data_IF_340687067468
#
_entry.id   IF_340687067468
#
_cell.length_a   1.000
_cell.length_b   1.000
_cell.length_c   1.000
_cell.angle_alpha   90.00
_cell.angle_beta   90.00
_cell.angle_gamma   90.00
#
_symmetry.space_group_name_H-M   'P 1'
#
loop_
_entity.id
_entity.type
_entity.pdbx_description
1 polymer ?
#
# COMPACT_ATOMS: atom_id res chain seq x y z
N UNK A 1 26.86 -17.98 22.66
CA UNK A 1 25.29 -18.59 22.35
C UNK A 1 24.39 -17.61 23.02
N UNK A 2 23.95 -16.79 21.96
CA UNK A 2 22.97 -15.16 22.46
C UNK A 2 21.53 -15.85 21.61
N UNK A 3 20.67 -15.95 22.59
CA UNK A 3 19.20 -16.38 21.80
C UNK A 3 18.65 -15.63 21.10
N UNK A 4 18.01 -16.00 19.62
CA UNK A 4 16.98 -15.89 18.80
C UNK A 4 15.99 -15.48 19.51
N UNK A 5 15.48 -14.23 19.70
CA UNK A 5 14.01 -13.77 19.48
C UNK A 5 14.24 -12.40 19.41
N UNK A 6 12.76 -11.91 18.97
CA UNK A 6 12.19 -10.65 17.91
C UNK A 6 12.31 -11.18 16.59
N UNK A 7 11.30 -10.80 15.85
CA UNK A 7 10.08 -10.54 15.94
C UNK A 7 9.05 -11.34 15.96
N UNK A 8 8.00 -12.12 16.36
CA UNK A 8 6.60 -12.70 15.91
C UNK A 8 6.05 -11.15 16.30
N UNK A 9 5.64 -10.99 14.41
CA UNK A 9 4.33 -9.99 14.64
C UNK A 9 3.24 -10.44 15.38
N UNK A 10 2.65 -9.83 16.66
CA UNK A 10 1.49 -10.22 17.27
C UNK A 10 0.79 -9.33 16.48
N UNK A 11 -0.39 -9.89 16.24
CA UNK A 11 -1.62 -10.14 16.36
C UNK A 11 -2.58 -9.40 17.33
N UNK A 12 -2.79 -8.13 17.68
CA UNK A 12 -3.58 -7.92 19.28
C UNK A 12 -4.73 -8.36 18.83
N UNK A 13 -5.22 -9.31 19.93
CA UNK A 13 -6.54 -9.85 20.09
C UNK A 13 -7.19 -8.50 20.13
N UNK A 14 -8.27 -8.09 18.88
CA UNK A 14 -9.81 -6.81 18.98
C UNK A 14 -10.85 -7.80 19.43
N UNK A 15 -11.49 -7.32 20.63
CA UNK A 15 -12.23 -7.77 21.30
C UNK A 15 -13.29 -7.41 19.95
N UNK A 16 -14.36 -8.19 19.38
CA UNK A 16 -16.27 -8.42 18.72
C UNK A 16 -16.34 -7.43 19.67
N UNK A 17 -16.91 -6.46 19.49
CA UNK A 17 -18.25 -6.00 20.02
C UNK A 17 -19.39 -5.93 19.13
N UNK A 18 -20.14 -7.25 19.14
CA UNK A 18 -21.36 -7.72 18.51
C UNK A 18 -22.21 -6.43 18.76
N UNK A 19 -22.94 -6.01 17.54
CA UNK A 19 -24.10 -4.57 17.67
C UNK A 19 -25.68 -5.60 18.26
N UNK A 20 -25.67 -4.35 18.94
CA UNK A 20 -27.14 -4.45 19.86
C UNK A 20 -28.05 -4.81 18.31
N UNK A 21 -29.26 -5.87 18.78
CA UNK A 21 -30.17 -5.69 17.65
C UNK A 21 -31.02 -4.55 17.66
N UNK A 22 -31.36 -3.38 16.53
CA UNK A 22 -32.31 -2.78 16.81
C UNK A 22 -33.63 -3.05 16.38
N UNK A 23 -35.10 -2.87 17.10
CA UNK A 23 -36.28 -2.75 16.77
C UNK A 23 -36.66 -2.12 15.55
N UNK A 24 -37.96 -2.47 14.98
CA UNK A 24 -38.70 -2.21 13.73
C UNK A 24 -38.87 -0.99 14.21
N UNK A 25 -39.12 0.04 13.09
CA UNK A 25 -40.20 0.94 12.90
C UNK A 25 -40.11 1.21 11.26
N UNK A 26 -41.49 0.91 11.09
CA UNK A 26 -42.18 1.47 9.56
C UNK A 26 -42.06 3.28 9.32
N UNK A 27 -42.10 3.07 7.88
CA UNK A 27 -41.91 4.33 6.99
C UNK A 27 -41.46 5.97 7.01
N UNK A 28 -40.04 5.83 6.68
CA UNK A 28 -39.89 7.06 5.99
C UNK A 28 -38.75 6.92 5.00
N UNK A 29 -38.77 7.57 4.08
CA UNK A 29 -37.78 7.78 2.97
C UNK A 29 -36.83 6.61 2.51
N UNK A 30 -37.02 5.60 1.64
CA UNK A 30 -35.54 4.83 1.22
C UNK A 30 -34.12 5.53 1.61
N UNK A 31 -33.61 4.83 2.36
CA UNK A 31 -32.27 5.72 2.59
C UNK A 31 -31.60 5.34 1.26
N UNK A 32 -31.22 6.38 0.16
CA UNK A 32 -30.29 5.93 -0.91
C UNK A 32 -29.04 5.65 -0.22
N UNK A 33 -28.36 4.27 -1.00
CA UNK A 33 -27.69 3.41 -0.11
C UNK A 33 -26.61 4.38 -0.16
N UNK A 34 -25.94 4.67 1.00
CA UNK A 34 -24.88 5.75 1.28
C UNK A 34 -23.81 5.45 0.55
N UNK A 35 -23.49 6.03 -0.74
CA UNK A 35 -22.29 5.93 -1.48
C UNK A 35 -21.15 5.73 -1.01
N UNK A 36 -20.32 4.50 -0.76
CA UNK A 36 -19.27 4.78 0.38
C UNK A 36 -18.16 5.19 -0.55
N UNK A 37 -17.84 6.01 -0.38
CA UNK A 37 -16.77 7.12 -1.54
C UNK A 37 -15.75 6.39 -1.71
N UNK A 38 -15.08 5.94 -2.74
CA UNK A 38 -14.21 4.74 -3.17
C UNK A 38 -12.71 5.72 -3.31
N UNK A 39 -12.89 7.29 -3.27
CA UNK A 39 -12.06 8.23 -3.11
C UNK A 39 -11.42 8.31 -1.44
N UNK A 40 -12.33 8.46 -0.43
CA UNK A 40 -12.13 8.62 0.53
C UNK A 40 -11.20 7.02 1.07
N UNK A 41 -11.97 5.79 0.65
CA UNK A 41 -11.25 4.74 0.57
C UNK A 41 -9.72 4.87 0.41
N UNK A 42 -9.50 5.10 -1.24
CA UNK A 42 -8.57 5.32 -1.29
C UNK A 42 -7.48 5.89 -0.62
N UNK A 43 -7.77 7.32 -0.39
CA UNK A 43 -7.11 8.48 0.83
C UNK A 43 -6.79 7.66 2.16
N UNK A 44 -7.91 6.95 2.97
CA UNK A 44 -7.86 6.35 4.00
C UNK A 44 -6.44 5.20 3.92
N UNK A 45 -6.47 4.15 2.92
CA UNK A 45 -5.73 3.44 2.98
C UNK A 45 -4.24 4.05 2.19
N UNK A 46 -4.49 5.05 1.52
CA UNK A 46 -2.71 5.68 1.54
C UNK A 46 -2.24 6.07 2.59
N UNK A 47 -2.42 6.91 3.87
CA UNK A 47 -2.37 7.80 4.93
C UNK A 47 -2.28 6.32 5.70
N UNK A 48 -2.87 5.31 5.67
CA UNK A 48 -2.34 4.08 6.79
C UNK A 48 -1.53 3.62 6.01
N UNK A 49 -1.05 3.18 5.03
CA UNK A 49 0.38 2.61 4.40
C UNK A 49 1.67 3.83 4.91
N UNK A 50 0.82 4.58 4.96
CA UNK A 50 1.96 6.01 4.90
C UNK A 50 2.54 5.57 6.62
N UNK A 51 1.60 5.92 7.21
CA UNK A 51 1.68 5.54 8.85
C UNK A 51 2.88 4.26 9.14
N UNK A 52 1.93 3.41 8.56
CA UNK A 52 3.12 2.01 9.02
C UNK A 52 4.45 1.54 8.14
N UNK A 53 4.57 3.00 7.40
CA UNK A 53 5.97 2.33 6.64
C UNK A 53 7.05 3.95 7.58
N UNK A 54 6.20 5.01 8.29
CA UNK A 54 7.19 5.18 9.43
C UNK A 54 7.39 4.59 10.19
N UNK A 55 6.02 4.16 11.19
CA UNK A 55 6.71 3.43 12.52
C UNK A 55 7.46 2.01 12.39
N UNK A 56 7.41 1.74 11.37
CA UNK A 56 7.50 0.39 11.58
C UNK A 56 9.44 0.24 10.77
N UNK A 57 9.39 1.45 9.51
CA UNK A 57 10.82 1.15 8.67
C UNK A 57 11.46 2.88 9.36
N UNK A 58 11.24 3.90 9.83
CA UNK A 58 11.52 4.91 10.11
C UNK A 58 11.35 5.92 9.33
N UNK A 59 10.75 5.55 8.15
CA UNK A 59 10.50 6.27 7.07
C UNK A 59 10.22 8.00 7.26
N UNK A 60 10.33 8.73 7.96
CA UNK A 60 9.59 9.54 8.59
C UNK A 60 9.30 11.07 7.76
N UNK A 61 9.73 11.00 6.69
CA UNK A 61 9.10 11.94 5.89
C UNK A 61 8.07 11.22 4.77
N UNK A 62 7.74 10.03 5.08
CA UNK A 62 7.29 9.43 3.78
C UNK A 62 5.74 10.13 4.02
N UNK A 63 4.68 10.63 2.90
CA UNK A 63 3.18 11.40 3.05
C UNK A 63 3.07 10.84 1.62
N UNK A 64 1.86 10.81 1.39
CA UNK A 64 1.08 10.64 -0.17
C UNK A 64 1.59 11.68 -0.56
N UNK A 65 1.48 11.32 -1.78
CA UNK A 65 2.08 12.02 -2.94
C UNK A 65 1.27 13.37 -3.74
N UNK A 66 0.21 13.19 -3.10
CA UNK A 66 -1.21 14.34 -3.31
C UNK A 66 -1.03 15.27 -2.50
N UNK A 67 -0.23 15.10 -1.37
CA UNK A 67 0.62 16.18 -0.46
C UNK A 67 2.09 16.77 -0.53
N UNK A 68 2.61 16.08 -1.45
CA UNK A 68 4.12 15.82 -1.37
C UNK A 68 4.49 16.81 -2.78
N UNK A 69 3.79 15.80 -4.26
CA UNK A 69 3.86 16.08 -5.42
C UNK A 69 2.90 15.70 -6.63
N UNK A 70 1.98 17.06 -7.23
CA UNK A 70 1.54 16.66 -8.09
C UNK A 70 1.98 15.80 -9.38
N UNK A 71 3.16 16.07 -9.87
CA UNK A 71 4.06 15.03 -10.99
C UNK A 71 3.71 13.47 -10.21
N UNK A 72 3.96 13.54 -9.04
CA UNK A 72 4.50 11.95 -8.79
C UNK A 72 2.78 11.44 -8.48
N UNK A 73 1.65 12.01 -8.34
CA UNK A 73 0.17 11.46 -8.07
C UNK A 73 -0.31 11.63 -9.75
N UNK A 74 -0.08 12.34 -10.67
CA UNK A 74 0.09 12.21 -12.38
C UNK A 74 0.95 10.92 -12.66
N UNK A 75 1.87 10.53 -12.14
CA UNK A 75 2.35 9.51 -12.20
C UNK A 75 2.00 7.89 -11.92
N UNK A 76 0.90 8.15 -11.09
CA UNK A 76 0.65 7.06 -10.16
C UNK A 76 1.41 6.31 -9.41
N UNK A 77 2.60 7.28 -9.07
CA UNK A 77 3.17 7.32 -7.42
C UNK A 77 1.87 7.80 -6.22
N UNK A 78 1.73 6.64 -5.60
CA UNK A 78 0.53 7.00 -4.20
C UNK A 78 1.43 7.42 -2.81
N UNK A 79 3.02 7.22 -2.90
CA UNK A 79 3.80 7.69 -1.64
C UNK A 79 4.93 8.36 -1.96
N UNK A 80 5.60 9.53 -1.37
CA UNK A 80 6.79 10.16 -1.35
C UNK A 80 7.51 10.22 -0.08
N UNK A 81 8.72 10.35 -0.33
CA UNK A 81 9.85 10.21 0.79
C UNK A 81 10.45 8.77 1.46
N UNK A 82 10.38 7.84 0.52
CA UNK A 82 10.60 6.45 0.44
C UNK A 82 11.66 6.18 -0.64
N UNK A 83 12.62 5.22 -0.76
CA UNK A 83 13.64 4.58 -1.26
C UNK A 83 13.20 3.97 -3.00
N UNK A 84 12.15 3.75 -3.10
CA UNK A 84 11.34 2.96 -3.83
C UNK A 84 9.77 3.47 -4.30
N UNK A 85 9.22 3.18 -6.00
CA UNK A 85 8.10 3.84 -6.07
C UNK A 85 7.23 2.76 -5.34
N UNK A 86 5.73 3.71 -5.07
CA UNK A 86 5.15 2.71 -4.27
C UNK A 86 3.73 3.33 -5.28
N UNK A 87 2.61 2.22 -5.70
CA UNK A 87 1.32 2.51 -5.89
C UNK A 87 0.18 1.95 -5.27
N UNK A 88 -0.69 2.37 -4.69
CA UNK A 88 -1.69 1.63 -3.41
C UNK A 88 -2.80 1.58 -4.09
N UNK A 89 -3.29 0.10 -4.18
CA UNK A 89 -4.84 0.20 -5.00
C UNK A 89 -5.92 -0.45 -3.84
N UNK A 90 -7.22 0.12 -3.46
CA UNK A 90 -8.05 -0.67 -2.77
C UNK A 90 -8.96 -0.77 -3.15
N UNK A 91 -10.23 -1.43 -2.28
CA UNK A 91 -11.47 -1.16 -2.48
C UNK A 91 -12.28 -2.10 -3.60
N UNK A 92 -11.96 -3.81 -4.28
CA UNK A 92 -11.67 -4.80 -4.80
C UNK A 92 -12.37 -5.55 -4.02
N UNK A 93 -13.42 -6.20 -4.39
CA UNK A 93 -13.88 -7.54 -3.51
C UNK A 93 -13.50 -8.51 -3.61
N UNK A 94 -12.99 -9.20 -4.70
CA UNK A 94 -12.37 -10.52 -5.72
C UNK A 94 -11.52 -10.16 -6.47
N UNK A 95 -11.82 -9.44 -7.26
CA UNK A 95 -10.59 -9.35 -8.81
C UNK A 95 -9.27 -8.60 -8.26
N UNK A 96 -8.41 -9.05 -8.37
CA UNK A 96 -7.43 -7.91 -7.45
C UNK A 96 -6.65 -6.89 -8.94
N UNK A 97 -6.50 -5.85 -8.32
CA UNK A 97 -5.46 -5.18 -10.03
C UNK A 97 -4.16 -6.07 -10.50
N UNK A 98 -4.52 -5.99 -12.05
CA UNK A 98 -3.46 -6.52 -12.77
C UNK A 98 -2.01 -5.65 -12.74
N UNK A 99 -0.82 -6.09 -11.92
CA UNK A 99 0.52 -5.42 -11.47
C UNK A 99 0.77 -5.23 -12.83
N UNK A 100 1.05 -5.95 -14.00
CA UNK A 100 1.40 -5.57 -15.20
C UNK A 100 1.10 -4.34 -16.07
N UNK A 101 -0.13 -4.62 -15.95
CA UNK A 101 -0.95 -3.28 -16.59
C UNK A 101 -0.47 -1.78 -15.53
N UNK A 102 -0.48 -1.93 -14.43
CA UNK A 102 -0.09 -0.96 -13.59
C UNK A 102 1.22 -0.62 -13.32
N UNK A 103 2.06 -1.63 -13.53
CA UNK A 103 3.85 -1.06 -14.01
C UNK A 103 3.79 -0.27 -15.06
N UNK A 104 3.42 -1.04 -15.76
CA UNK A 104 3.44 -0.40 -17.42
C UNK A 104 3.08 1.17 -17.69
N UNK A 105 1.39 1.00 -16.96
CA UNK A 105 1.17 2.86 -16.60
C UNK A 105 2.20 3.62 -16.18
N UNK A 106 2.77 3.02 -15.16
CA UNK A 106 3.84 4.06 -13.85
C UNK A 106 4.48 4.20 -14.76
N UNK A 107 5.24 3.49 -15.53
CA UNK A 107 6.84 3.05 -16.32
C UNK A 107 6.54 4.85 -17.26
N UNK A 108 5.50 4.44 -17.88
CA UNK A 108 5.15 5.67 -19.05
C UNK A 108 4.66 6.75 -18.52
N UNK A 109 4.34 6.95 -17.35
CA UNK A 109 4.33 8.28 -16.76
C UNK A 109 5.03 8.63 -16.31
N UNK A 110 6.04 8.37 -15.73
CA UNK A 110 7.50 8.88 -15.11
C UNK A 110 8.12 8.99 -16.21
N UNK A 111 8.22 8.46 -17.77
CA UNK A 111 8.99 8.85 -18.50
C UNK A 111 8.23 10.31 -19.02
N UNK A 112 7.43 10.20 -19.09
CA UNK A 112 6.25 11.78 -19.51
C UNK A 112 6.42 12.46 -18.58
N UNK A 113 6.58 12.10 -17.17
CA UNK A 113 6.36 13.37 -16.20
C UNK A 113 8.34 13.86 -15.37
N UNK A 114 9.46 13.21 -15.81
CA UNK A 114 10.42 13.38 -15.13
C UNK A 114 11.16 13.42 -16.27
N UNK A 115 12.36 14.07 -16.00
CA UNK A 115 13.69 14.00 -16.86
C UNK A 115 14.30 12.29 -16.93
N UNK A 116 14.79 11.67 -17.98
CA UNK A 116 15.44 10.70 -18.22
C UNK A 116 16.45 9.92 -17.06
N UNK A 117 17.42 11.12 -17.12
CA UNK A 117 18.59 10.87 -15.58
C UNK A 117 17.71 10.82 -14.58
N UNK A 118 16.36 11.22 -14.07
CA UNK A 118 15.96 11.02 -12.27
C UNK A 118 15.90 9.63 -11.92
N UNK A 119 16.31 9.78 -10.67
CA UNK A 119 16.41 8.48 -10.13
C UNK A 119 14.99 7.80 -10.02
N UNK A 120 13.86 8.61 -10.24
CA UNK A 120 12.63 7.63 -10.14
C UNK A 120 12.77 6.71 -11.11
N UNK A 121 13.32 6.61 -12.06
CA UNK A 121 12.93 5.55 -13.27
C UNK A 121 13.62 4.18 -13.13
N UNK A 122 15.13 4.50 -11.83
CA UNK A 122 15.38 3.29 -11.80
C UNK A 122 15.28 2.52 -10.19
N UNK A 123 14.63 2.92 -9.38
CA UNK A 123 13.62 2.71 -8.41
C UNK A 123 12.90 1.95 -8.63
N UNK A 124 13.12 0.30 -7.48
CA UNK A 124 11.78 -0.61 -7.62
C UNK A 124 10.67 0.15 -7.51
N UNK A 125 9.90 -0.46 -8.11
CA UNK A 125 7.87 -0.39 -7.89
C UNK A 125 7.22 -1.58 -7.33
N UNK A 126 6.86 -0.71 -6.13
CA UNK A 126 5.76 -1.99 -4.92
C UNK A 126 4.59 -1.55 -5.80
N UNK A 127 3.85 -2.76 -5.90
CA UNK A 127 1.86 -2.45 -5.76
C UNK A 127 1.30 -2.98 -4.12
N UNK A 128 1.30 -1.75 -3.38
CA UNK A 128 0.56 -2.29 -2.16
C UNK A 128 -0.79 -2.71 -2.78
N UNK A 129 -1.81 -3.72 -2.63
CA UNK A 129 -2.73 -3.73 -2.95
C UNK A 129 -3.69 -4.45 -2.06
N UNK A 130 -4.98 -4.03 -1.25
CA UNK A 130 -6.08 -4.61 -0.39
C UNK A 130 -7.46 -4.79 -0.70
N UNK A 131 -7.20 -6.25 -0.86
CA UNK A 131 -9.19 -6.48 -0.92
C UNK A 131 -10.12 -6.39 0.20
N UNK A 132 -11.36 -5.73 0.16
CA UNK A 132 -12.38 -5.64 0.82
C UNK A 132 -12.17 -6.67 1.81
N UNK A 133 -12.49 -6.25 2.95
CA UNK A 133 -12.45 -7.17 3.84
C UNK A 133 -11.33 -7.52 5.38
N UNK A 134 -10.99 -8.57 6.21
CA UNK A 134 -10.02 -8.44 7.37
C UNK A 134 -8.83 -9.02 7.38
N UNK A 135 -8.78 -10.24 6.34
CA UNK A 135 -8.38 -11.33 6.02
C UNK A 135 -6.37 -10.73 6.11
N UNK A 136 -5.89 -11.11 6.76
CA UNK A 136 -4.05 -10.80 6.33
C UNK A 136 -3.99 -11.40 4.57
N UNK A 137 -4.47 -12.00 3.86
CA UNK A 137 -4.40 -12.27 2.60
C UNK A 137 -5.14 -11.30 1.83
N UNK A 138 -5.69 -10.44 2.01
CA UNK A 138 -6.51 -9.37 1.38
C UNK A 138 -5.24 -8.35 1.44
N UNK A 139 -4.21 -8.23 2.20
CA UNK A 139 -3.63 -7.19 1.90
C UNK A 139 -1.90 -8.22 1.30
N UNK A 140 -1.69 -7.94 0.15
CA UNK A 140 -0.72 -8.29 -0.46
C UNK A 140 0.65 -7.11 -1.40
N UNK A 141 1.40 -7.22 -1.35
CA UNK A 141 2.31 -6.59 -1.93
C UNK A 141 3.18 -7.33 -3.14
N UNK A 142 2.71 -6.33 -4.47
CA UNK A 142 3.19 -7.43 -5.72
C UNK A 142 4.52 -6.24 -6.03
N UNK A 143 5.38 -6.99 -6.68
CA UNK A 143 6.76 -6.41 -7.61
C UNK A 143 7.21 -7.27 -9.10
N UNK A 144 7.92 -6.68 -9.80
CA UNK A 144 8.47 -7.65 -10.86
C UNK A 144 9.55 -8.59 -10.26
N UNK A 145 9.45 -9.44 -11.21
CA UNK A 145 10.75 -10.13 -10.55
C UNK A 145 12.07 -9.70 -10.38
N UNK A 146 12.20 -9.11 -11.78
CA UNK A 146 13.61 -8.27 -11.97
C UNK A 146 13.78 -7.37 -10.44
N UNK A 147 13.10 -6.83 -10.10
CA UNK A 147 12.99 -5.87 -8.86
C UNK A 147 12.98 -7.17 -7.49
N UNK A 148 12.47 -8.38 -7.45
CA UNK A 148 12.57 -9.15 -6.47
C UNK A 148 13.96 -9.70 -6.43
N UNK A 149 14.64 -9.99 -8.05
CA UNK A 149 15.57 -10.47 -7.60
C UNK A 149 16.96 -9.45 -7.62
N UNK A 150 16.68 -7.77 -7.82
CA UNK A 150 17.71 -6.89 -7.47
C UNK A 150 17.64 -6.96 -6.03
N UNK A 151 16.32 -7.18 -5.05
CA UNK A 151 16.19 -7.14 -4.15
C UNK A 151 17.00 -7.89 -3.32
N UNK A 152 16.72 -9.57 -3.29
CA UNK A 152 17.70 -10.72 -2.90
C UNK A 152 18.97 -10.19 -3.12
N UNK A 153 19.50 -9.83 -4.04
CA UNK A 153 21.14 -9.79 -4.08
C UNK A 153 21.24 -8.25 -3.16
N UNK A 154 20.64 -7.57 -3.25
CA UNK A 154 20.67 -6.77 -2.28
C UNK A 154 21.07 -6.85 -0.73
N UNK A 155 20.04 -8.17 -0.45
CA UNK A 155 19.97 -8.54 0.71
C UNK A 155 20.90 -9.25 1.77
N UNK A 156 21.58 -10.38 0.26
CA UNK A 156 22.46 -10.92 0.56
C UNK A 156 23.96 -10.31 0.85
N UNK A 157 23.75 -9.12 -0.34
CA UNK A 157 25.49 -8.50 -0.27
C UNK A 157 25.84 -8.10 1.18
N UNK A 158 24.41 -7.51 1.51
CA UNK A 158 24.13 -7.06 3.42
C UNK A 158 24.01 -7.69 4.28
N UNK A 159 24.15 -9.34 3.92
CA UNK A 159 24.25 -10.25 4.77
C UNK A 159 22.90 -10.49 5.75
N UNK A 160 21.71 -9.83 5.24
CA UNK A 160 20.68 -9.99 6.26
C UNK A 160 19.95 -11.03 6.09
N UNK A 161 20.32 -12.20 5.74
CA UNK A 161 20.30 -13.20 6.31
C UNK A 161 21.37 -14.42 6.97
N UNK A 162 22.37 -13.70 7.60
CA UNK A 162 23.92 -14.74 7.97
C UNK A 162 23.03 -13.91 9.72
N UNK A 163 22.65 -15.39 10.27
CA UNK A 163 22.09 -15.44 11.53
C UNK A 163 23.74 -15.55 12.59
#
# INVERSE_FOLDING_TARGET
>A
MKSLSYFYLVNPPYPLKTPKKSTLVDDAAYPRKQRINSKQKGNTYERWVAKQLRDLFAFNYCKTSRQASRLLDNSGIDLSGIPFNASLKTGYRKSRPKPEEIFKNIKEQLIKNFPGDDPIHSRMTFLFHKLDGRAPEHHIVSMMFDDWCRLMAFCIRNKFFET
#
